data_IF_248438130969
#
_entry.id   IF_248438130969
#
_cell.length_a   1.000
_cell.length_b   1.000
_cell.length_c   1.000
_cell.angle_alpha   90.00
_cell.angle_beta   90.00
_cell.angle_gamma   90.00
#
_symmetry.space_group_name_H-M   'P 1'
#
loop_
_entity.id
_entity.type
_entity.pdbx_description
1 polymer ?
#
# COMPACT_ATOMS: atom_id res chain seq x y z
N UNK A 1 11.28 -25.60 36.95
CA UNK A 1 12.53 -25.43 37.81
C UNK A 1 13.53 -24.17 36.68
N UNK A 2 13.59 -23.19 37.09
CA UNK A 2 14.50 -22.24 37.65
C UNK A 2 15.32 -22.57 37.14
N UNK A 3 16.44 -21.17 37.45
CA UNK A 3 16.83 -20.15 38.26
C UNK A 3 16.87 -18.73 37.68
N UNK A 4 16.60 -17.90 38.66
CA UNK A 4 16.96 -16.46 38.29
C UNK A 4 18.23 -16.01 38.17
N UNK A 5 18.67 -15.09 37.83
CA UNK A 5 19.56 -14.37 38.62
C UNK A 5 19.67 -12.65 38.05
N UNK A 6 19.26 -11.79 38.63
CA UNK A 6 19.55 -10.29 38.22
C UNK A 6 20.93 -9.62 38.91
N UNK A 7 21.52 -9.29 37.82
CA UNK A 7 22.85 -8.56 38.53
C UNK A 7 23.08 -7.37 37.25
N UNK A 8 23.20 -5.98 38.34
CA UNK A 8 23.26 -4.63 37.56
C UNK A 8 24.82 -4.12 37.29
N UNK A 9 24.52 -2.90 35.99
CA UNK A 9 25.76 -2.35 35.79
C UNK A 9 26.81 -3.04 35.15
N UNK A 10 26.45 -2.45 33.34
CA UNK A 10 27.38 -1.44 33.08
C UNK A 10 26.48 -1.20 31.49
N UNK A 11 26.92 0.50 31.52
CA UNK A 11 25.95 0.70 30.21
C UNK A 11 27.68 1.15 29.33
N UNK A 12 26.64 0.40 27.98
CA UNK A 12 27.56 -0.01 26.88
C UNK A 12 26.21 0.85 25.42
N UNK A 13 26.89 1.44 25.00
CA UNK A 13 25.64 2.28 24.18
C UNK A 13 24.50 1.77 23.20
N UNK A 14 23.29 2.41 22.87
CA UNK A 14 22.27 1.78 22.44
C UNK A 14 22.37 2.00 21.03
N UNK A 15 22.74 0.80 20.31
CA UNK A 15 22.39 0.64 19.09
C UNK A 15 21.10 0.58 18.63
N UNK A 16 20.72 1.60 17.95
CA UNK A 16 19.24 1.78 17.77
C UNK A 16 18.82 0.88 16.44
N UNK A 17 18.59 -0.85 17.14
CA UNK A 17 17.97 -1.39 16.51
C UNK A 17 16.57 -1.11 15.97
N UNK A 18 16.79 -0.74 14.45
CA UNK A 18 15.08 -0.66 13.83
C UNK A 18 14.85 -2.48 13.52
N UNK A 19 13.63 -3.04 15.06
CA UNK A 19 13.40 -3.84 14.44
C UNK A 19 11.87 -3.72 13.66
N UNK A 20 11.57 -3.41 12.44
CA UNK A 20 10.03 -3.54 12.15
C UNK A 20 9.73 -5.39 12.26
N UNK A 21 8.70 -5.67 13.57
CA UNK A 21 7.73 -6.92 13.02
C UNK A 21 6.26 -6.87 12.17
N UNK A 22 6.25 -7.74 10.76
CA UNK A 22 5.19 -7.24 10.18
C UNK A 22 5.10 -8.93 9.74
N UNK A 23 3.62 -8.50 9.07
CA UNK A 23 2.95 -9.64 8.87
C UNK A 23 2.94 -10.19 7.40
N UNK A 24 3.36 -10.94 6.64
CA UNK A 24 3.30 -11.78 5.25
C UNK A 24 2.09 -11.68 5.04
N UNK A 25 0.83 -11.12 4.40
CA UNK A 25 -0.41 -11.69 4.05
C UNK A 25 -0.28 -12.05 2.47
N UNK A 26 -0.97 -13.35 2.41
CA UNK A 26 -1.36 -13.54 0.93
C UNK A 26 -2.88 -12.87 0.78
N UNK A 27 -2.99 -12.46 -0.42
CA UNK A 27 -4.48 -12.55 -0.61
C UNK A 27 -5.07 -14.08 -0.80
N UNK A 28 -6.29 -14.52 -0.09
CA UNK A 28 -7.18 -15.59 0.14
C UNK A 28 -7.30 -16.30 -1.54
N UNK A 29 -6.93 -18.00 -1.69
CA UNK A 29 -6.77 -17.98 -2.56
C UNK A 29 -7.96 -17.98 -3.74
N UNK A 30 -7.43 -17.46 -5.18
CA UNK A 30 -8.55 -16.86 -6.20
C UNK A 30 -10.22 -17.15 -5.61
N UNK A 31 -10.34 -18.00 -4.80
CA UNK A 31 -11.92 -18.23 -4.41
C UNK A 31 -12.99 -17.59 -3.78
N UNK A 32 -11.98 -16.30 -2.97
CA UNK A 32 -12.89 -15.18 -2.85
C UNK A 32 -13.36 -14.34 -3.03
N UNK A 33 -14.03 -14.38 -4.10
CA UNK A 33 -14.96 -12.95 -4.52
C UNK A 33 -14.78 -11.83 -4.33
N UNK A 34 -13.98 -10.89 -4.46
CA UNK A 34 -13.66 -9.74 -4.13
C UNK A 34 -14.80 -8.48 -4.52
N UNK A 35 -16.02 -8.91 -5.45
CA UNK A 35 -16.72 -8.04 -6.48
C UNK A 35 -17.93 -7.56 -5.94
N UNK A 36 -18.25 -7.86 -4.41
CA UNK A 36 -19.13 -7.40 -3.56
C UNK A 36 -18.72 -6.19 -3.02
N UNK A 37 -17.59 -6.42 -2.92
CA UNK A 37 -16.66 -4.99 -2.21
C UNK A 37 -16.45 -4.02 -2.94
N UNK A 38 -15.71 -4.53 -4.47
CA UNK A 38 -15.69 -2.84 -5.75
C UNK A 38 -16.63 -2.65 -6.22
N UNK A 39 -17.85 -3.64 -6.50
CA UNK A 39 -19.34 -3.17 -6.89
C UNK A 39 -19.91 -2.85 -6.35
N UNK A 40 -20.08 -2.39 -4.62
CA UNK A 40 -20.72 -1.58 -3.97
C UNK A 40 -20.96 -0.18 -4.14
N UNK A 41 -22.10 0.56 -3.82
CA UNK A 41 -21.98 2.34 -4.43
C UNK A 41 -20.93 2.85 -3.00
N UNK A 42 -20.00 3.43 -3.37
CA UNK A 42 -19.31 4.28 -2.37
C UNK A 42 -19.98 5.09 -1.89
N UNK A 43 -19.64 6.02 -0.61
CA UNK A 43 -20.41 6.37 0.49
C UNK A 43 -19.95 8.04 -0.07
N UNK A 44 -21.00 8.90 0.16
CA UNK A 44 -20.84 10.43 -0.69
C UNK A 44 -19.80 10.89 -0.01
N UNK A 45 -19.03 11.47 -0.59
CA UNK A 45 -18.27 12.54 0.06
C UNK A 45 -18.22 13.71 0.40
N UNK A 46 -17.84 14.33 1.63
CA UNK A 46 -18.29 15.40 1.98
C UNK A 46 -18.26 16.76 0.88
N UNK A 47 -19.30 17.55 1.02
CA UNK A 47 -19.49 18.58 -0.11
C UNK A 47 -18.03 19.42 -0.42
N UNK A 48 -17.13 19.55 0.39
CA UNK A 48 -15.90 20.44 0.52
C UNK A 48 -14.60 19.42 -0.15
N UNK A 49 -14.81 18.47 -0.39
CA UNK A 49 -14.02 17.66 -1.15
C UNK A 49 -14.37 17.48 -2.79
N UNK A 50 -13.15 17.41 -3.46
CA UNK A 50 -13.94 17.05 -5.09
C UNK A 50 -13.94 15.54 -5.19
N UNK A 51 -15.12 15.94 -6.47
CA UNK A 51 -15.54 14.28 -6.42
C UNK A 51 -14.35 13.47 -7.52
N UNK A 52 -14.64 12.06 -7.03
CA UNK A 52 -13.73 11.08 -7.61
C UNK A 52 -13.92 10.74 -9.07
N UNK A 53 -12.73 10.77 -9.91
CA UNK A 53 -13.02 11.15 -11.66
C UNK A 53 -13.37 9.51 -11.86
N UNK A 54 -14.95 9.17 -11.98
CA UNK A 54 -15.24 7.78 -13.02
C UNK A 54 -14.10 7.31 -14.22
N UNK A 55 -14.09 6.13 -13.98
CA UNK A 55 -13.47 5.33 -15.27
C UNK A 55 -14.52 3.96 -15.45
N UNK A 56 -15.52 4.30 -16.35
CA UNK A 56 -16.83 3.23 -16.22
C UNK A 56 -16.87 2.03 -16.89
N UNK A 57 -15.56 1.84 -16.91
CA UNK A 57 -14.69 0.28 -17.53
C UNK A 57 -14.07 -0.33 -16.63
N UNK A 58 -13.48 0.17 -15.83
CA UNK A 58 -12.78 0.00 -14.31
C UNK A 58 -13.71 -1.03 -13.36
N UNK A 59 -12.78 -2.22 -12.08
CA UNK A 59 -13.52 -2.57 -11.64
C UNK A 59 -13.79 -1.37 -10.54
N UNK A 60 -15.25 -1.01 -10.16
CA UNK A 60 -15.73 -0.13 -9.30
C UNK A 60 -15.98 1.14 -9.79
N UNK A 61 -15.74 1.46 -11.02
CA UNK A 61 -15.84 2.35 -11.83
C UNK A 61 -14.83 3.94 -11.37
N UNK A 62 -13.54 3.97 -10.69
CA UNK A 62 -12.71 4.13 -10.10
C UNK A 62 -11.51 4.12 -10.18
N UNK A 63 -11.30 2.74 -10.09
CA UNK A 63 -9.76 2.35 -9.93
C UNK A 63 -8.97 2.19 -11.04
N UNK A 64 -7.99 2.80 -11.59
CA UNK A 64 -7.33 1.96 -13.36
C UNK A 64 -5.50 1.81 -12.94
N UNK A 65 -4.96 0.90 -13.83
CA UNK A 65 -3.89 1.23 -14.30
C UNK A 65 -3.18 2.52 -14.51
N UNK A 66 -2.18 2.98 -13.90
CA UNK A 66 -1.22 4.10 -14.64
C UNK A 66 -0.78 4.17 -15.99
N UNK A 67 -1.05 5.16 -16.84
CA UNK A 67 -0.34 5.32 -17.79
C UNK A 67 0.58 6.54 -17.66
N UNK A 68 2.17 6.30 -18.49
CA UNK A 68 3.14 7.42 -18.65
C UNK A 68 2.92 8.81 -18.02
N UNK A 69 1.47 9.36 -18.88
CA UNK A 69 1.00 10.89 -18.16
C UNK A 69 0.51 10.94 -17.33
N UNK A 70 0.72 9.91 -15.94
CA UNK A 70 -0.30 10.36 -14.61
C UNK A 70 0.90 10.33 -13.46
N UNK A 71 2.44 10.51 -14.41
CA UNK A 71 3.78 9.97 -13.17
C UNK A 71 3.64 11.35 -12.52
N UNK A 72 3.39 12.91 -13.38
CA UNK A 72 3.26 14.42 -12.28
C UNK A 72 2.44 13.91 -11.33
N UNK A 73 1.52 13.42 -11.33
CA UNK A 73 0.20 13.19 -10.40
C UNK A 73 0.41 12.02 -9.33
N UNK A 74 1.22 11.13 -9.59
CA UNK A 74 1.75 10.03 -8.68
C UNK A 74 2.96 10.08 -8.27
N UNK A 75 3.47 11.37 -8.65
CA UNK A 75 5.37 11.26 -7.84
C UNK A 75 4.74 12.23 -6.54
N UNK A 76 4.32 12.87 -6.12
CA UNK A 76 3.46 13.89 -5.41
C UNK A 76 2.94 12.32 -4.15
N UNK A 77 2.00 11.65 -4.69
CA UNK A 77 1.45 10.81 -3.65
C UNK A 77 1.96 9.68 -3.21
N UNK A 78 3.21 8.83 -3.95
CA UNK A 78 4.02 8.41 -4.05
C UNK A 78 5.40 8.84 -3.02
N UNK A 79 5.52 10.13 -3.03
CA UNK A 79 6.79 10.78 -2.06
C UNK A 79 5.86 10.94 -0.46
N UNK A 80 4.36 11.14 -0.47
CA UNK A 80 3.63 11.53 0.03
C UNK A 80 3.72 10.31 1.43
N UNK A 81 3.21 8.90 0.90
CA UNK A 81 2.96 8.08 1.13
C UNK A 81 4.28 7.22 1.69
N UNK A 82 5.69 7.49 0.89
CA UNK A 82 7.37 7.08 1.89
C UNK A 82 7.12 8.30 3.07
N UNK A 83 6.98 8.96 3.15
CA UNK A 83 7.19 10.20 3.95
C UNK A 83 6.65 9.88 5.08
N UNK A 84 5.68 9.37 5.09
CA UNK A 84 4.70 8.92 6.36
C UNK A 84 5.14 7.89 6.63
N UNK A 85 5.44 7.11 6.21
CA UNK A 85 5.73 6.00 6.84
C UNK A 85 7.46 5.75 6.71
N UNK A 86 7.90 6.41 6.53
CA UNK A 86 9.65 6.35 6.45
C UNK A 86 9.95 7.43 7.41
N UNK A 87 9.41 9.03 7.70
CA UNK A 87 9.54 9.79 8.14
C UNK A 87 10.43 10.67 7.24
N UNK A 88 11.04 10.54 6.38
CA UNK A 88 11.90 10.85 5.40
C UNK A 88 11.26 11.30 4.09
N UNK A 89 11.80 12.75 3.41
CA UNK A 89 11.44 12.94 2.29
C UNK A 89 12.50 12.29 0.90
N UNK A 90 11.45 11.38 0.55
CA UNK A 90 12.24 10.70 -0.69
C UNK A 90 12.82 11.51 -1.35
N UNK A 91 12.40 12.28 -2.11
CA UNK A 91 12.93 13.36 -3.20
C UNK A 91 14.12 14.44 -2.70
N UNK A 92 14.34 14.46 -1.43
CA UNK A 92 15.87 15.49 -1.23
C UNK A 92 16.89 14.29 -0.69
N UNK A 93 15.72 13.16 -0.33
CA UNK A 93 17.13 12.43 0.04
C UNK A 93 17.62 11.22 -0.96
N UNK A 94 17.14 11.10 -2.32
CA UNK A 94 17.49 10.00 -3.41
C UNK A 94 17.09 10.67 -4.62
N UNK A 95 16.63 11.94 -4.20
CA UNK A 95 16.68 12.71 -6.09
C UNK A 95 15.79 11.53 -7.44
N UNK A 96 16.56 11.96 -8.60
CA UNK A 96 16.57 11.05 -9.78
C UNK A 96 16.07 9.83 -9.04
N UNK A 97 17.28 9.02 -8.46
CA UNK A 97 16.89 7.94 -8.17
C UNK A 97 15.58 7.32 -8.27
N UNK A 98 15.00 7.91 -7.14
CA UNK A 98 13.48 7.85 -6.77
C UNK A 98 12.56 8.33 -7.58
N UNK A 99 12.36 9.60 -8.78
CA UNK A 99 11.78 9.88 -9.46
C UNK A 99 11.49 8.65 -10.33
N UNK A 100 13.36 8.65 -11.35
CA UNK A 100 12.82 7.41 -12.22
C UNK A 100 12.25 6.11 -11.29
N UNK A 101 12.61 5.43 -10.04
CA UNK A 101 12.28 4.46 -9.80
C UNK A 101 10.30 4.51 -10.06
N UNK A 102 9.65 5.64 -9.27
CA UNK A 102 8.60 5.92 -9.66
C UNK A 102 7.70 5.57 -11.33
N UNK A 103 8.44 6.51 -11.74
CA UNK A 103 8.73 6.60 -13.02
C UNK A 103 8.30 5.10 -14.14
N UNK A 104 9.38 4.51 -13.65
CA UNK A 104 9.50 3.40 -14.37
C UNK A 104 8.41 2.13 -14.07
N UNK A 105 7.55 2.15 -12.69
CA UNK A 105 6.71 1.75 -12.02
C UNK A 105 5.45 2.35 -13.10
N UNK A 106 4.99 3.34 -12.77
CA UNK A 106 4.26 4.34 -14.08
C UNK A 106 4.10 3.36 -14.99
N UNK A 107 5.14 3.85 -15.74
CA UNK A 107 5.28 3.55 -17.30
C UNK A 107 5.13 1.76 -17.73
N UNK A 108 5.38 1.25 -16.76
CA UNK A 108 5.36 -0.43 -16.70
C UNK A 108 3.30 -1.04 -16.44
N UNK A 109 2.92 0.02 -15.61
CA UNK A 109 1.19 0.06 -15.27
C UNK A 109 1.56 -0.96 -14.04
N UNK A 110 2.54 -0.70 -13.36
CA UNK A 110 2.95 -1.56 -12.32
C UNK A 110 1.94 -0.81 -11.16
N UNK A 111 1.34 0.20 -11.25
CA UNK A 111 0.61 1.24 -10.57
C UNK A 111 -0.74 1.63 -10.90
N UNK A 112 -1.54 1.21 -9.71
CA UNK A 112 -3.01 1.79 -9.96
C UNK A 112 -3.63 3.04 -9.12
N UNK A 113 -4.75 3.83 -10.00
CA UNK A 113 -5.04 4.48 -9.09
C UNK A 113 -6.37 4.83 -8.92
N UNK A 114 -6.35 6.14 -8.01
CA UNK A 114 -8.07 6.67 -8.27
C UNK A 114 -7.57 8.24 -8.09
N UNK A 115 -8.12 8.96 -9.16
CA UNK A 115 -8.29 10.65 -9.30
C UNK A 115 -9.20 11.25 -8.61
N UNK A 116 -9.25 12.69 -8.19
CA UNK A 116 -10.72 13.12 -8.28
C UNK A 116 -10.12 14.03 -9.43
N UNK A 117 -11.60 14.65 -9.85
CA UNK A 117 -11.74 15.41 -10.34
C UNK A 117 -10.32 16.67 -10.94
N UNK A 118 -9.83 17.14 -10.32
CA UNK A 118 -8.84 17.88 -10.19
C UNK A 118 -7.40 17.15 -10.63
N UNK A 119 -7.49 15.69 -11.01
CA UNK A 119 -5.81 15.11 -10.73
C UNK A 119 -5.47 14.85 -9.70
N UNK A 120 -6.02 14.77 -8.68
CA UNK A 120 -5.23 14.68 -7.36
C UNK A 120 -5.44 13.23 -7.00
N UNK A 121 -4.27 12.12 -6.98
CA UNK A 121 -4.53 11.15 -6.64
C UNK A 121 -5.33 10.58 -4.98
N UNK A 122 -6.32 10.11 -5.48
CA UNK A 122 -7.09 10.02 -3.74
C UNK A 122 -6.92 8.22 -3.57
N UNK A 123 -6.34 7.97 -3.73
CA UNK A 123 -5.97 6.48 -3.71
C UNK A 123 -4.76 5.91 -4.61
N UNK A 124 -3.45 5.19 -3.87
CA UNK A 124 -2.55 4.15 -5.26
C UNK A 124 -2.19 3.07 -4.56
N UNK A 125 -1.56 1.62 -5.03
CA UNK A 125 -1.31 0.84 -4.68
C UNK A 125 -0.42 0.25 -5.89
N UNK A 126 0.76 -0.19 -5.85
CA UNK A 126 2.14 -0.40 -6.59
C UNK A 126 2.24 -1.84 -6.59
N UNK A 127 2.52 -2.67 -7.46
CA UNK A 127 3.04 -4.11 -7.16
C UNK A 127 4.33 -4.06 -7.17
N UNK A 128 5.35 -4.38 -6.07
CA UNK A 128 6.93 -4.64 -5.67
C UNK A 128 7.80 -5.38 -6.84
N UNK A 129 7.85 -6.41 -5.78
CA UNK A 129 8.46 -7.89 -6.65
C UNK A 129 7.10 -8.03 -7.43
N UNK A 130 7.01 -8.70 -8.76
CA UNK A 130 6.67 -9.31 -9.60
C UNK A 130 7.42 -10.38 -9.88
N UNK A 131 6.97 -11.34 -10.26
CA UNK A 131 7.47 -12.72 -11.10
C UNK A 131 6.40 -13.80 -11.73
N UNK A 132 6.32 -14.22 -12.87
CA UNK A 132 5.30 -15.09 -13.09
C UNK A 132 4.03 -14.98 -12.64
N UNK A 133 3.07 -15.49 -11.96
CA UNK A 133 1.98 -15.68 -11.77
C UNK A 133 1.93 -14.91 -10.49
N UNK A 134 2.69 -14.30 -9.37
CA UNK A 134 2.89 -13.71 -8.40
C UNK A 134 2.99 -12.76 -8.55
N UNK A 135 2.73 -11.69 -7.50
CA UNK A 135 3.29 -10.10 -7.16
C UNK A 135 2.75 -10.27 -6.13
N UNK A 136 3.54 -8.74 -5.47
CA UNK A 136 3.80 -8.46 -3.93
C UNK A 136 3.17 -6.63 -4.30
N UNK A 137 1.87 -7.10 -3.50
CA UNK A 137 0.98 -5.37 -3.39
C UNK A 137 2.08 -4.65 -2.29
N UNK A 138 2.50 -3.54 -2.58
CA UNK A 138 3.13 -2.78 -1.70
C UNK A 138 2.48 -1.17 -1.84
N UNK A 139 2.86 0.14 -0.98
CA UNK A 139 2.49 1.04 -1.13
C UNK A 139 0.87 1.58 -1.07
N UNK A 140 0.17 0.39 -0.95
CA UNK A 140 -1.33 1.07 -0.61
C UNK A 140 -1.39 2.31 0.21
N UNK A 141 -1.98 3.46 -0.45
CA UNK A 141 -1.99 4.81 0.28
C UNK A 141 -3.28 5.64 -0.08
N UNK A 142 -3.91 6.36 0.89
CA UNK A 142 -4.96 6.92 1.01
C UNK A 142 -4.98 8.59 0.90
N UNK A 143 -5.32 9.29 0.50
CA UNK A 143 -5.02 10.97 0.45
C UNK A 143 -5.65 11.02 2.08
N UNK A 144 -4.63 11.50 2.22
CA UNK A 144 -5.14 12.18 4.38
C UNK A 144 -6.97 12.67 4.41
N UNK A 145 -6.92 14.08 2.99
CA UNK A 145 -8.29 14.03 3.57
C UNK A 145 -9.63 13.01 3.07
N UNK A 146 -8.88 12.04 2.18
CA UNK A 146 -9.91 10.95 1.91
C UNK A 146 -10.20 9.64 3.04
N UNK A 147 -9.68 10.08 3.74
CA UNK A 147 -9.45 9.17 4.65
C UNK A 147 -10.54 8.77 6.10
N UNK A 148 -11.13 7.88 6.14
CA UNK A 148 -11.99 7.58 7.16
C UNK A 148 -13.24 7.20 6.70
N UNK A 149 -13.47 7.80 5.38
CA UNK A 149 -14.84 7.69 4.08
C UNK A 149 -15.24 6.46 3.74
N UNK A 150 -14.54 5.26 4.39
CA UNK A 150 -15.26 3.72 3.94
C UNK A 150 -14.01 3.60 2.36
N UNK A 151 -13.29 4.77 1.57
CA UNK A 151 -13.08 4.19 0.30
C UNK A 151 -11.65 3.23 0.30
N UNK A 152 -11.11 2.85 1.04
CA UNK A 152 -9.91 1.97 1.25
C UNK A 152 -10.76 0.63 0.63
N UNK A 153 -11.39 -0.14 1.25
CA UNK A 153 -11.96 -1.36 1.02
C UNK A 153 -12.13 -1.28 -0.59
N UNK A 154 -13.01 -0.80 -0.64
CA UNK A 154 -13.92 -1.06 -1.95
C UNK A 154 -12.63 -0.46 -3.70
N UNK A 155 -12.01 0.15 -3.15
CA UNK A 155 -10.56 0.67 -4.27
C UNK A 155 -9.43 -0.48 -4.02
N UNK A 156 -9.26 -1.10 -2.83
CA UNK A 156 -8.02 -1.93 -2.97
C UNK A 156 -8.54 -3.45 -3.38
N UNK A 157 -10.02 -4.00 -3.40
CA UNK A 157 -10.45 -4.81 -4.29
C UNK A 157 -10.52 -4.41 -5.66
N UNK A 158 -10.79 -3.24 -5.98
CA UNK A 158 -10.64 -3.27 -7.50
C UNK A 158 -8.86 -3.43 -8.02
N UNK A 159 -8.25 -2.77 -6.96
CA UNK A 159 -7.05 -3.06 -7.42
C UNK A 159 -6.64 -4.50 -7.64
N UNK A 160 -6.90 -5.32 -6.17
CA UNK A 160 -6.75 -6.87 -6.45
C UNK A 160 -7.24 -7.46 -7.92
N UNK A 161 -7.99 -6.80 -8.44
CA UNK A 161 -9.28 -7.41 -9.92
C UNK A 161 -7.97 -7.03 -11.00
N UNK A 162 -7.68 -5.64 -11.19
CA UNK A 162 -6.83 -5.41 -11.69
C UNK A 162 -5.20 -6.15 -12.02
N UNK A 163 -4.98 -6.36 -10.98
CA UNK A 163 -3.68 -6.92 -10.46
C UNK A 163 -3.62 -8.12 -10.63
N UNK A 164 -4.70 -9.08 -10.89
CA UNK A 164 -4.85 -10.63 -10.95
C UNK A 164 -5.22 -11.13 -12.54
N UNK A 165 -5.36 -9.85 -13.48
CA UNK A 165 -5.47 -10.16 -14.77
C UNK A 165 -3.85 -10.41 -15.31
N UNK A 166 -2.53 -9.99 -14.57
CA UNK A 166 -1.33 -10.17 -14.77
C UNK A 166 -0.94 -11.14 -13.40
N UNK A 167 -0.96 -11.50 -12.20
CA UNK A 167 -0.45 -12.40 -11.71
C UNK A 167 -1.68 -12.67 -10.86
N UNK A 168 -2.24 -14.20 -10.86
CA UNK A 168 -3.11 -14.33 -10.08
C UNK A 168 -3.12 -14.32 -8.22
N UNK A 169 -1.67 -14.64 -7.94
CA UNK A 169 -1.37 -14.92 -6.80
C UNK A 169 -1.14 -13.37 -6.43
N UNK A 170 -1.68 -12.83 -5.42
CA UNK A 170 -0.78 -11.68 -4.62
C UNK A 170 -0.68 -11.70 -3.02
N UNK A 171 0.06 -11.13 -3.16
CA UNK A 171 0.75 -11.20 -1.23
C UNK A 171 1.21 -9.17 -1.20
N UNK A 172 0.74 -9.03 0.33
CA UNK A 172 1.31 -7.89 0.99
C UNK A 172 2.28 -8.24 2.24
N UNK A 173 2.99 -7.09 2.41
CA UNK A 173 3.44 -6.73 3.75
C UNK A 173 2.82 -5.63 4.40
N UNK A 174 2.45 -5.77 5.75
CA UNK A 174 2.01 -4.77 7.02
C UNK A 174 3.02 -5.08 8.34
N UNK A 175 3.03 -3.59 8.45
CA UNK A 175 4.01 -3.91 9.75
C UNK A 175 2.73 -4.45 10.94
N UNK A 176 3.39 -4.74 12.11
CA UNK A 176 2.41 -5.26 13.12
C UNK A 176 1.57 -4.05 13.61
N UNK A 177 2.55 -2.36 13.47
CA UNK A 177 1.87 -1.60 14.15
C UNK A 177 1.02 -0.90 13.62
N UNK A 178 0.96 -1.27 11.87
CA UNK A 178 -0.01 -0.86 11.44
C UNK A 178 -1.74 -0.82 11.47
N UNK A 179 -2.14 -0.96 12.50
CA UNK A 179 -3.68 -1.46 12.78
C UNK A 179 -4.75 -1.38 11.77
N UNK A 180 -4.54 0.06 11.67
CA UNK A 180 -5.56 0.89 10.16
C UNK A 180 -5.49 0.12 9.03
N UNK A 181 -4.12 -0.52 8.55
CA UNK A 181 -4.08 -1.35 7.02
C UNK A 181 -4.21 -3.19 7.82
N UNK A 182 -3.79 -3.37 8.85
CA UNK A 182 -4.50 -4.69 9.41
C UNK A 182 -5.78 -4.90 9.28
N UNK A 183 -6.51 -3.77 9.84
CA UNK A 183 -8.08 -4.04 10.08
C UNK A 183 -8.80 -3.90 8.43
N UNK A 184 -8.01 -3.08 7.49
CA UNK A 184 -8.03 -3.59 5.91
C UNK A 184 -8.06 -4.41 5.20
N UNK A 185 -6.80 -5.34 5.75
CA UNK A 185 -6.57 -6.12 4.85
C UNK A 185 -7.53 -7.75 5.08
N UNK A 186 -7.86 -7.23 6.62
CA UNK A 186 -8.65 -8.25 7.27
C UNK A 186 -10.05 -8.45 6.75
N UNK A 187 -10.76 -7.02 6.40
CA UNK A 187 -12.19 -6.97 5.72
C UNK A 187 -12.31 -7.22 4.16
N UNK A 188 -10.97 -6.66 3.71
CA UNK A 188 -10.95 -7.55 2.24
C UNK A 188 -10.40 -9.16 1.79
N UNK A 189 -10.10 -9.48 3.25
CA UNK A 189 -10.15 -11.08 3.20
C UNK A 189 -9.14 -12.02 3.42
N UNK A 190 -7.69 -10.61 3.45
CA UNK A 190 -6.22 -11.22 3.43
C UNK A 190 -6.57 -12.17 4.29
N UNK A 191 -5.34 -13.13 4.31
CA UNK A 191 -4.77 -13.87 5.21
C UNK A 191 -3.09 -13.68 5.67
N UNK A 192 -3.42 -14.24 7.32
CA UNK A 192 -1.88 -13.94 7.76
C UNK A 192 -1.00 -15.22 7.38
N UNK A 193 -0.04 -15.00 6.71
CA UNK A 193 0.80 -16.23 6.46
C UNK A 193 1.92 -16.47 7.19
N UNK A 194 2.37 -15.42 7.47
CA UNK A 194 3.45 -15.50 8.53
C UNK A 194 3.70 -14.53 8.80
N UNK A 195 4.55 -14.26 10.19
CA UNK A 195 5.67 -12.99 10.92
C UNK A 195 6.99 -13.03 10.40
N UNK A 196 7.70 -11.93 9.66
CA UNK A 196 8.84 -11.90 9.34
C UNK A 196 9.49 -10.50 10.33
N UNK A 197 10.35 -10.38 10.80
CA UNK A 197 11.13 -9.46 11.18
C UNK A 197 12.48 -9.03 10.26
N UNK A 198 12.26 -7.68 10.01
CA UNK A 198 13.40 -6.59 9.01
C UNK A 198 14.08 -6.44 10.41
N UNK A 199 15.64 -6.79 10.02
CA UNK A 199 17.00 -6.10 10.65
C UNK A 199 17.52 -5.47 9.88
N UNK A 200 17.21 -3.94 9.83
CA UNK A 200 18.39 -3.25 9.22
C UNK A 200 19.82 -3.06 10.49
N UNK A 201 20.53 -3.54 9.48
CA UNK A 201 22.07 -3.16 10.12
C UNK A 201 22.53 -1.76 9.53
N UNK A 202 22.29 -1.24 10.26
CA UNK A 202 23.38 -0.17 10.26
C UNK A 202 25.06 -0.14 10.89
N UNK A 203 25.85 0.46 9.26
CA UNK A 203 27.24 0.74 9.49
C UNK A 203 27.77 1.60 9.90
#
# INVERSE_FOLDING_TARGET
>A
MCASNLGALEETPRESFLCSNGTAATVPAPEKNLFSLYSASLPELPGYLPSLQSVPESPGGYVRCTVLSDYDDVLPAAAAMFHEEVGIEPIARYGSNYRNRVRSMVSEGKNVIVTNDLGVVVFKADLGISHLDAAQIQGVWVHPDYRGLGLAAPFLAAACELFRERHPHLSLYVNNYNDRALSLYQRTGWEDIGQYSTIILTR
#
